data_IF_976610005748
#
_entry.id   IF_976610005748
#
_cell.length_a   1.000
_cell.length_b   1.000
_cell.length_c   1.000
_cell.angle_alpha   90.00
_cell.angle_beta   90.00
_cell.angle_gamma   90.00
#
_symmetry.space_group_name_H-M   'P 1'
#
loop_
_entity.id
_entity.type
_entity.pdbx_description
1 polymer ?
#
# COMPACT_ATOMS: atom_id res chain seq x y z
N UNK A 1 2.08 10.81 -6.61
CA UNK A 1 2.34 10.21 -5.26
C UNK A 1 2.34 8.27 -5.28
N UNK A 2 3.34 7.44 -4.79
CA UNK A 2 3.01 6.32 -5.03
C UNK A 2 4.16 5.61 -4.71
N UNK A 3 4.58 4.42 -4.98
CA UNK A 3 5.54 3.41 -4.55
C UNK A 3 6.82 3.61 -5.06
N UNK A 4 8.03 3.74 -3.92
CA UNK A 4 9.55 3.86 -4.81
C UNK A 4 10.01 2.56 -4.38
N UNK A 5 10.99 2.29 -5.31
CA UNK A 5 12.00 1.33 -4.89
C UNK A 5 13.14 1.89 -5.19
N UNK A 6 14.23 2.28 -3.73
CA UNK A 6 15.46 3.23 -4.09
C UNK A 6 16.38 1.67 -3.26
N UNK A 7 17.46 1.94 -3.66
CA UNK A 7 18.70 1.26 -2.90
C UNK A 7 18.95 2.01 -1.65
N UNK A 8 19.12 1.54 -0.92
CA UNK A 8 19.28 2.25 0.55
C UNK A 8 20.47 2.85 0.57
N UNK A 9 21.59 1.56 -0.04
CA UNK A 9 23.12 2.31 0.47
C UNK A 9 23.22 3.74 -0.56
N UNK A 10 22.77 3.77 -1.70
CA UNK A 10 23.45 5.14 -2.59
C UNK A 10 22.39 5.79 -2.91
N UNK A 11 21.36 6.09 -2.10
CA UNK A 11 20.01 6.64 -2.23
C UNK A 11 19.48 6.78 -3.94
N UNK A 12 19.90 5.67 -5.01
CA UNK A 12 19.66 5.91 -6.11
C UNK A 12 17.99 5.13 -6.31
N UNK A 13 17.23 6.20 -6.52
CA UNK A 13 15.78 5.56 -7.14
C UNK A 13 16.11 4.69 -8.41
N UNK A 14 15.44 3.34 -8.18
CA UNK A 14 15.37 2.10 -8.84
C UNK A 14 13.97 2.27 -9.59
N UNK A 15 13.17 2.46 -9.57
CA UNK A 15 12.31 2.66 -9.77
C UNK A 15 11.18 3.49 -9.04
N UNK A 16 9.83 3.77 -9.96
CA UNK A 16 9.10 4.88 -9.31
C UNK A 16 7.31 4.57 -10.01
N UNK A 17 6.64 4.19 -9.26
CA UNK A 17 5.51 3.59 -9.18
C UNK A 17 3.89 4.65 -9.12
N UNK A 18 3.57 5.00 -10.10
CA UNK A 18 2.44 6.02 -9.76
C UNK A 18 1.07 5.83 -10.32
N UNK A 19 -0.33 6.27 -9.44
CA UNK A 19 -1.17 6.42 -10.50
C UNK A 19 -2.20 6.22 -9.70
N UNK A 20 -3.66 6.71 -10.01
CA UNK A 20 -4.79 6.28 -9.54
C UNK A 20 -4.72 4.92 -8.56
N UNK A 21 -4.85 4.54 -7.42
CA UNK A 21 -5.48 3.28 -6.55
C UNK A 21 -3.87 2.40 -6.12
N UNK A 22 -2.92 3.69 -6.38
CA UNK A 22 -1.80 3.15 -6.17
C UNK A 22 -0.84 4.56 -5.44
N UNK A 23 -1.83 5.63 -4.74
CA UNK A 23 -1.40 6.46 -3.88
C UNK A 23 -0.66 6.15 -2.13
N UNK A 24 0.22 7.54 -1.86
CA UNK A 24 0.61 7.42 -1.00
C UNK A 24 -0.28 6.46 0.08
N UNK A 25 -0.09 5.50 1.22
CA UNK A 25 -0.85 5.42 2.28
C UNK A 25 0.29 4.87 2.96
N UNK A 26 -0.08 2.96 3.31
CA UNK A 26 1.22 2.78 4.39
C UNK A 26 1.22 1.28 3.26
N UNK A 27 2.14 1.32 3.72
CA UNK A 27 2.97 -0.44 3.56
C UNK A 27 3.49 -1.49 4.33
N UNK A 28 3.10 -2.56 4.40
CA UNK A 28 3.72 -3.78 4.67
C UNK A 28 4.73 -4.84 4.32
N UNK A 29 5.45 -5.68 4.91
CA UNK A 29 5.99 -6.43 4.06
C UNK A 29 5.63 -8.03 4.90
N UNK A 30 5.11 -8.58 4.34
CA UNK A 30 4.86 -10.42 4.63
C UNK A 30 5.05 -11.39 3.56
N UNK A 31 5.64 -12.45 3.90
CA UNK A 31 5.88 -13.20 2.84
C UNK A 31 6.56 -13.14 0.97
N UNK A 32 7.28 -12.57 1.21
CA UNK A 32 8.20 -11.78 0.09
C UNK A 32 7.48 -11.18 -0.88
N UNK A 33 6.00 -10.41 -0.40
CA UNK A 33 5.45 -9.40 -0.74
C UNK A 33 5.18 -8.65 -0.13
N UNK A 34 4.81 -6.85 -0.94
CA UNK A 34 4.33 -5.61 -0.16
C UNK A 34 3.10 -5.98 -0.27
N UNK A 35 2.30 -5.46 0.87
CA UNK A 35 1.00 -5.55 1.24
C UNK A 35 0.74 -3.58 1.22
N UNK A 36 -0.09 -3.30 0.00
CA UNK A 36 -0.12 -1.89 0.05
C UNK A 36 -1.28 -1.07 0.27
N UNK A 37 -1.86 -0.05 0.95
CA UNK A 37 -2.96 0.26 1.09
C UNK A 37 -2.62 2.17 0.80
N UNK A 38 -4.04 2.20 -0.35
CA UNK A 38 -4.39 3.26 -1.01
C UNK A 38 -4.91 3.87 0.12
N UNK A 39 -4.37 5.52 0.07
CA UNK A 39 -4.67 6.62 1.20
C UNK A 39 -6.27 7.45 1.03
N UNK A 40 -6.68 7.16 -0.45
CA UNK A 40 -7.76 7.72 -1.34
C UNK A 40 -8.82 6.82 -1.15
N UNK A 41 -8.74 5.49 -1.69
CA UNK A 41 -9.74 4.60 -1.59
C UNK A 41 -9.62 3.29 -0.82
N UNK A 42 -8.41 3.11 -0.01
CA UNK A 42 -8.50 2.39 0.89
C UNK A 42 -8.28 0.81 -0.22
N UNK A 43 -8.11 0.93 -0.67
CA UNK A 43 -7.86 -0.34 -1.48
C UNK A 43 -6.47 -1.06 -1.03
N UNK A 44 -6.37 -2.21 -0.65
CA UNK A 44 -5.60 -2.99 -0.67
C UNK A 44 -4.85 -3.71 -1.50
N UNK A 45 -3.61 -3.46 -1.88
CA UNK A 45 -3.30 -4.61 -3.40
C UNK A 45 -2.25 -4.97 -2.56
N UNK A 46 -1.70 -6.01 -2.87
CA UNK A 46 -0.22 -7.23 -3.11
C UNK A 46 0.49 -6.70 -4.57
N UNK A 47 1.77 -6.18 -3.62
CA UNK A 47 2.76 -6.08 -5.11
C UNK A 47 4.26 -7.24 -4.78
N UNK A 48 4.70 -7.24 -5.96
CA UNK A 48 5.90 -8.06 -5.70
C UNK A 48 7.18 -7.03 -4.67
N UNK A 49 7.94 -7.38 -3.82
CA UNK A 49 9.28 -6.43 -3.66
C UNK A 49 10.21 -6.76 -3.96
N UNK A 50 10.39 -6.60 -5.31
CA UNK A 50 11.70 -6.84 -6.58
C UNK A 50 12.02 -5.13 -6.58
N UNK A 51 13.49 -5.10 -6.82
CA UNK A 51 14.19 -4.08 -8.14
C UNK A 51 14.35 -4.24 -9.11
N UNK A 52 13.69 -5.70 -10.38
CA UNK A 52 13.01 -5.54 -11.51
C UNK A 52 11.72 -4.52 -12.15
N UNK A 53 10.97 -4.57 -11.09
CA UNK A 53 9.75 -3.48 -11.34
C UNK A 53 8.93 -3.56 -10.30
N UNK A 54 7.76 -2.87 -10.74
CA UNK A 54 6.52 -2.67 -10.19
C UNK A 54 5.41 -3.92 -10.76
N UNK A 55 5.23 -4.59 -9.82
CA UNK A 55 4.48 -5.56 -10.58
C UNK A 55 3.27 -6.53 -9.39
N UNK A 56 2.24 -5.83 -9.72
CA UNK A 56 0.85 -6.06 -9.02
C UNK A 56 0.02 -7.26 -9.04
N UNK A 57 -0.03 -8.24 -8.36
CA UNK A 57 -0.53 -9.82 -8.02
C UNK A 57 -2.48 -9.77 -7.48
N UNK A 58 -2.50 -8.88 -7.48
CA UNK A 58 -3.62 -8.55 -6.95
C UNK A 58 -4.69 -7.52 -5.85
N UNK A 59 -6.07 -7.46 -5.96
CA UNK A 59 -6.43 -6.00 -4.92
C UNK A 59 -7.79 -6.84 -4.45
N UNK A 60 -8.16 -5.79 -3.92
CA UNK A 60 -9.46 -5.88 -2.97
C UNK A 60 -9.71 -4.61 -2.38
N UNK A 61 -11.21 -4.05 -2.78
CA UNK A 61 -11.65 -2.93 -1.90
C UNK A 61 -11.57 -3.00 -0.43
N UNK A 62 -11.59 -1.94 0.50
CA UNK A 62 -12.08 -1.57 2.22
C UNK A 62 -12.91 -2.82 2.26
N UNK A 63 -13.30 -3.69 2.65
CA UNK A 63 -14.29 -4.02 3.01
C UNK A 63 -15.46 -3.02 3.66
N UNK A 64 -15.14 -2.37 4.54
CA UNK A 64 -15.51 -1.35 5.21
C UNK A 64 -15.32 -0.21 5.80
N UNK A 65 -15.83 0.92 5.53
CA UNK A 65 -15.38 1.82 5.27
C UNK A 65 -16.16 3.18 6.65
N UNK A 66 -15.55 3.74 7.23
CA UNK A 66 -16.00 5.26 8.53
C UNK A 66 -16.38 6.28 7.82
N UNK A 67 -17.56 6.35 8.21
CA UNK A 67 -18.24 7.89 8.03
C UNK A 67 -17.76 8.90 7.88
N UNK A 68 -16.44 9.02 9.37
CA UNK A 68 -15.96 10.05 10.06
C UNK A 68 -15.39 11.06 9.48
N UNK A 69 -14.65 10.46 8.38
CA UNK A 69 -14.30 11.01 7.02
C UNK A 69 -14.88 11.60 5.97
N UNK A 70 -15.93 11.17 6.08
CA UNK A 70 -16.66 12.60 4.98
C UNK A 70 -16.98 13.57 5.21
N UNK A 71 -16.56 14.42 4.06
CA UNK A 71 -16.32 15.88 4.36
C UNK A 71 -15.62 16.38 4.53
N UNK A 72 -14.62 15.93 5.28
CA UNK A 72 -13.45 16.40 6.03
C UNK A 72 -11.74 16.20 5.65
N UNK A 73 -11.49 15.93 3.92
CA UNK A 73 -10.42 15.58 3.57
C UNK A 73 -9.49 13.99 4.25
N UNK A 74 -9.99 13.49 5.16
CA UNK A 74 -9.54 12.24 6.04
C UNK A 74 -9.01 11.08 4.92
N UNK A 75 -8.26 10.34 4.86
CA UNK A 75 -7.90 9.00 3.94
C UNK A 75 -7.25 8.34 5.21
N UNK A 76 -6.67 7.43 4.11
CA UNK A 76 -6.40 6.04 4.81
C UNK A 76 -4.87 5.66 5.23
N UNK A 77 -4.54 6.05 6.28
CA UNK A 77 -3.05 5.92 6.89
C UNK A 77 -2.69 4.79 7.77
N UNK A 78 -3.47 3.89 8.25
CA UNK A 78 -3.49 3.12 9.36
C UNK A 78 -2.55 1.69 8.64
N UNK A 79 -1.14 1.24 9.34
CA UNK A 79 -0.56 0.24 8.61
C UNK A 79 -1.03 -1.08 8.60
N UNK A 80 -0.87 -1.87 7.65
CA UNK A 80 -1.92 -3.09 7.58
C UNK A 80 -0.70 -3.81 8.43
N UNK A 81 -1.37 -5.07 9.11
CA UNK A 81 -0.41 -5.55 9.82
C UNK A 81 -0.55 -7.09 9.14
N UNK A 82 -0.22 -8.18 9.31
CA UNK A 82 0.02 -9.85 9.13
C UNK A 82 0.50 -10.02 10.60
N UNK A 83 -0.17 -10.96 11.52
CA UNK A 83 -0.58 -11.93 12.37
C UNK A 83 -0.76 -13.72 12.25
N UNK A 84 -0.11 -14.48 12.13
CA UNK A 84 -0.99 -15.66 12.50
C UNK A 84 -1.19 -16.09 11.08
N UNK A 85 -0.50 -15.52 10.09
CA UNK A 85 -1.58 -15.94 8.48
C UNK A 85 -2.66 -15.21 8.34
N UNK A 86 -2.97 -14.11 9.14
CA UNK A 86 -3.71 -13.15 8.89
C UNK A 86 -3.54 -11.80 8.85
N UNK A 87 -4.40 -11.09 7.69
CA UNK A 87 -4.09 -9.66 7.67
C UNK A 87 -5.50 -9.15 8.11
N UNK A 88 -4.62 -7.77 9.02
CA UNK A 88 -5.63 -7.08 9.28
C UNK A 88 -5.26 -5.61 9.20
N UNK A 89 -6.49 -4.97 8.30
CA UNK A 89 -6.97 -3.76 8.25
C UNK A 89 -7.68 -2.27 9.29
N UNK A 90 -7.07 -1.48 9.41
CA UNK A 90 -8.22 -0.38 10.25
C UNK A 90 -8.92 0.58 8.90
N UNK A 91 -9.80 0.79 9.16
CA UNK A 91 -10.49 1.89 8.52
C UNK A 91 -10.92 3.32 9.72
#
# INVERSE_FOLDING_TARGET
>A
PGLVCQNFKTGEQVWNERGQGKSKGAVHYADGMLICLDESEGSCFLAKASPDGFEELGRFPMPRKTELRDGNRGKVWTHPVVVNGKLYLRD
#
